data_IF_757360818779
#
_entry.id   IF_757360818779
#
_cell.length_a   1.000
_cell.length_b   1.000
_cell.length_c   1.000
_cell.angle_alpha   90.00
_cell.angle_beta   90.00
_cell.angle_gamma   90.00
#
_symmetry.space_group_name_H-M   'P 1'
#
loop_
_entity.id
_entity.type
_entity.pdbx_description
1 polymer ?
2 polymer ?
3 non-polymer ?
4 water ?
#
# COMPACT_ATOMS: atom_id res chain seq x y z
N UNK A 8 19.50 7.93 -11.43
CA UNK A 8 18.36 7.50 -10.59
C UNK A 8 18.08 6.01 -10.77
N UNK A 9 17.53 5.37 -9.74
CA UNK A 9 17.10 3.97 -9.81
C UNK A 9 15.66 3.82 -10.26
N UNK A 10 15.41 2.81 -11.08
CA UNK A 10 14.08 2.56 -11.63
C UNK A 10 13.74 1.09 -11.41
N UNK A 11 13.33 0.79 -10.18
CA UNK A 11 13.07 -0.57 -9.78
C UNK A 11 11.55 -0.72 -9.63
N UNK A 12 10.95 -1.45 -10.54
CA UNK A 12 9.50 -1.56 -10.62
C UNK A 12 8.95 -2.81 -9.97
N UNK A 13 7.73 -2.68 -9.46
CA UNK A 13 6.83 -3.82 -9.36
C UNK A 13 5.62 -3.53 -10.23
N UNK A 14 4.81 -4.55 -10.48
CA UNK A 14 3.63 -4.45 -11.32
C UNK A 14 2.48 -5.06 -10.54
N UNK A 15 1.28 -4.51 -10.71
CA UNK A 15 0.11 -4.97 -9.98
C UNK A 15 -1.16 -4.77 -10.79
N UNK A 16 -2.10 -5.70 -10.61
CA UNK A 16 -3.41 -5.65 -11.27
C UNK A 16 -3.31 -5.42 -12.77
N UNK A 17 -2.47 -6.25 -13.42
CA UNK A 17 -2.30 -6.26 -14.86
C UNK A 17 -2.50 -7.69 -15.40
N UNK A 18 -2.99 -7.78 -16.63
CA UNK A 18 -3.09 -9.06 -17.33
C UNK A 18 -1.71 -9.67 -17.51
N UNK A 19 -1.60 -11.01 -17.51
CA UNK A 19 -0.28 -11.63 -17.72
C UNK A 19 0.49 -11.12 -18.94
N UNK A 20 -0.21 -10.89 -20.05
CA UNK A 20 0.46 -10.42 -21.26
C UNK A 20 0.97 -8.98 -21.07
N UNK A 21 0.18 -8.14 -20.39
CA UNK A 21 0.67 -6.81 -19.99
C UNK A 21 1.96 -6.90 -19.16
N UNK A 22 2.00 -7.82 -18.20
CA UNK A 22 3.14 -7.96 -17.29
C UNK A 22 4.41 -8.37 -18.02
N UNK A 23 4.24 -9.32 -18.95
CA UNK A 23 5.34 -9.79 -19.77
C UNK A 23 5.84 -8.67 -20.69
N UNK A 24 4.91 -7.98 -21.37
CA UNK A 24 5.26 -6.87 -22.26
C UNK A 24 6.00 -5.77 -21.52
N UNK A 25 5.56 -5.47 -20.31
CA UNK A 25 6.15 -4.37 -19.56
C UNK A 25 7.46 -4.72 -18.86
N UNK A 26 7.59 -5.98 -18.45
CA UNK A 26 8.86 -6.48 -17.93
C UNK A 26 9.94 -6.31 -18.98
N UNK A 27 9.61 -6.69 -20.23
CA UNK A 27 10.51 -6.56 -21.35
C UNK A 27 10.82 -5.09 -21.63
N UNK A 28 9.80 -4.22 -21.61
CA UNK A 28 10.04 -2.82 -21.89
C UNK A 28 10.95 -2.21 -20.83
N UNK A 29 10.64 -2.46 -19.56
CA UNK A 29 11.40 -1.88 -18.46
C UNK A 29 12.89 -2.28 -18.53
N UNK A 30 13.15 -3.54 -18.87
CA UNK A 30 14.52 -4.04 -18.96
C UNK A 30 15.25 -3.35 -20.12
N UNK A 31 14.55 -3.25 -21.26
CA UNK A 31 15.04 -2.61 -22.47
C UNK A 31 15.44 -1.16 -22.17
N UNK A 32 14.67 -0.50 -21.32
CA UNK A 32 14.89 0.89 -20.94
C UNK A 32 15.98 1.05 -19.89
N UNK A 33 16.41 -0.07 -19.32
CA UNK A 33 17.47 -0.04 -18.33
C UNK A 33 17.04 -0.10 -16.87
N UNK A 34 15.76 -0.34 -16.62
CA UNK A 34 15.28 -0.51 -15.25
C UNK A 34 15.26 -1.97 -14.84
N UNK A 35 14.72 -2.24 -13.65
CA UNK A 35 14.54 -3.60 -13.16
C UNK A 35 13.09 -3.80 -12.75
N UNK A 36 12.63 -5.05 -12.84
CA UNK A 36 11.33 -5.43 -12.32
C UNK A 36 11.52 -6.52 -11.28
N UNK A 37 10.87 -6.33 -10.14
CA UNK A 37 10.81 -7.38 -9.13
C UNK A 37 9.52 -8.13 -9.38
N UNK A 38 9.66 -9.32 -9.94
CA UNK A 38 8.55 -10.20 -10.29
C UNK A 38 8.25 -11.12 -9.12
N UNK A 39 7.49 -10.61 -8.17
CA UNK A 39 7.08 -11.37 -7.00
C UNK A 39 5.60 -11.13 -6.85
N UNK A 40 4.93 -12.09 -6.23
CA UNK A 40 3.52 -11.99 -5.89
C UNK A 40 3.36 -11.02 -4.74
N UNK A 41 4.43 -10.85 -3.97
CA UNK A 41 4.32 -9.99 -2.80
C UNK A 41 5.05 -8.66 -3.00
N UNK A 42 4.76 -7.75 -2.08
CA UNK A 42 5.39 -6.45 -2.11
C UNK A 42 6.84 -6.58 -1.72
N UNK A 43 7.69 -5.78 -2.36
CA UNK A 43 9.12 -5.79 -2.04
C UNK A 43 9.53 -4.33 -1.90
N UNK A 44 9.92 -3.92 -0.67
CA UNK A 44 10.32 -2.54 -0.35
C UNK A 44 11.53 -1.99 -1.11
N UNK A 45 12.30 -2.85 -1.78
CA UNK A 45 13.40 -2.42 -2.67
C UNK A 45 12.90 -1.62 -3.89
N UNK A 46 11.67 -1.86 -4.31
CA UNK A 46 11.11 -1.17 -5.48
C UNK A 46 10.97 0.34 -5.27
N UNK A 47 10.99 1.09 -6.36
CA UNK A 47 10.89 2.56 -6.28
C UNK A 47 9.65 3.07 -7.03
N UNK A 48 9.17 2.26 -7.97
CA UNK A 48 8.01 2.58 -8.78
C UNK A 48 7.13 1.37 -8.84
N UNK A 49 5.84 1.58 -9.06
CA UNK A 49 4.93 0.49 -9.35
C UNK A 49 3.96 0.99 -10.42
N UNK A 50 3.72 0.16 -11.43
CA UNK A 50 2.68 0.45 -12.41
C UNK A 50 1.50 -0.44 -12.07
N UNK A 51 0.32 0.20 -11.97
CA UNK A 51 -0.90 -0.46 -11.50
C UNK A 51 -1.98 -0.33 -12.58
N UNK A 52 -2.62 -1.46 -12.91
CA UNK A 52 -3.68 -1.45 -13.93
C UNK A 52 -4.95 -0.90 -13.34
N UNK A 53 -5.26 -1.35 -12.12
CA UNK A 53 -6.47 -0.95 -11.40
C UNK A 53 -6.18 -0.74 -9.94
N UNK A 54 -6.36 0.50 -9.44
CA UNK A 54 -6.19 0.72 -8.01
C UNK A 54 -7.09 -0.20 -7.16
N UNK A 55 -6.49 -0.97 -6.25
CA UNK A 55 -7.20 -1.96 -5.42
C UNK A 55 -6.62 -1.94 -4.01
N UNK A 56 -7.32 -2.55 -3.05
CA UNK A 56 -6.84 -2.65 -1.67
C UNK A 56 -6.03 -3.93 -1.48
N UNK A 57 -5.04 -4.12 -2.35
CA UNK A 57 -4.18 -5.28 -2.26
C UNK A 57 -2.84 -4.88 -1.67
N UNK A 58 -2.02 -5.89 -1.37
CA UNK A 58 -0.75 -5.71 -0.69
C UNK A 58 0.18 -4.75 -1.41
N UNK A 59 0.43 -4.97 -2.70
CA UNK A 59 1.36 -4.06 -3.43
C UNK A 59 0.92 -2.59 -3.46
N UNK A 60 -0.36 -2.37 -3.70
CA UNK A 60 -0.86 -1.00 -3.82
C UNK A 60 -0.74 -0.26 -2.49
N UNK A 61 -1.32 -0.86 -1.45
CA UNK A 61 -1.35 -0.22 -0.14
C UNK A 61 0.04 -0.03 0.45
N UNK A 62 0.91 -1.03 0.28
CA UNK A 62 2.26 -0.93 0.82
C UNK A 62 3.13 0.12 0.08
N UNK A 63 2.94 0.25 -1.23
CA UNK A 63 3.59 1.30 -2.01
C UNK A 63 3.16 2.69 -1.55
N UNK A 64 1.89 2.85 -1.24
CA UNK A 64 1.40 4.12 -0.70
C UNK A 64 1.99 4.39 0.69
N UNK A 65 1.96 3.36 1.56
CA UNK A 65 2.48 3.50 2.91
C UNK A 65 3.93 3.91 2.91
N UNK A 66 4.65 3.60 1.83
CA UNK A 66 6.07 3.98 1.74
C UNK A 66 6.31 5.13 0.78
N UNK A 67 5.24 5.64 0.18
CA UNK A 67 5.35 6.80 -0.72
C UNK A 67 6.10 6.52 -2.00
N UNK A 68 5.82 5.39 -2.64
CA UNK A 68 6.43 5.08 -3.93
C UNK A 68 5.71 5.86 -5.02
N UNK A 69 6.34 5.95 -6.20
CA UNK A 69 5.63 6.38 -7.40
C UNK A 69 4.60 5.31 -7.78
N UNK A 70 3.33 5.69 -7.81
CA UNK A 70 2.25 4.76 -8.19
C UNK A 70 1.67 5.24 -9.52
N UNK A 71 1.97 4.49 -10.58
CA UNK A 71 1.87 5.04 -11.93
C UNK A 71 0.92 4.27 -12.82
N UNK A 72 0.23 5.02 -13.68
CA UNK A 72 -0.63 4.49 -14.71
C UNK A 72 0.19 3.90 -15.88
N UNK A 73 -0.33 2.90 -16.57
CA UNK A 73 0.39 2.24 -17.68
C UNK A 73 0.82 3.18 -18.83
N UNK A 74 0.08 4.26 -19.05
CA UNK A 74 0.48 5.22 -20.09
C UNK A 74 1.88 5.79 -19.82
N UNK A 75 2.30 5.80 -18.56
CA UNK A 75 3.69 6.13 -18.23
C UNK A 75 4.68 5.37 -19.09
N UNK A 76 4.56 4.04 -19.09
CA UNK A 76 5.48 3.19 -19.82
C UNK A 76 5.36 3.37 -21.33
N UNK A 77 4.15 3.61 -21.82
CA UNK A 77 3.98 3.93 -23.24
C UNK A 77 4.65 5.25 -23.65
N UNK A 78 4.64 6.23 -22.77
CA UNK A 78 5.39 7.48 -23.01
C UNK A 78 6.89 7.21 -22.96
N UNK A 79 7.30 6.31 -22.07
CA UNK A 79 8.72 5.91 -21.99
C UNK A 79 9.17 5.25 -23.29
N UNK A 80 8.39 4.30 -23.77
CA UNK A 80 8.62 3.57 -25.03
C UNK A 80 8.82 4.54 -26.21
N UNK A 81 7.99 5.59 -26.27
CA UNK A 81 8.06 6.60 -27.34
C UNK A 81 9.35 7.41 -27.21
N UNK A 82 9.65 7.82 -25.97
CA UNK A 82 10.78 8.69 -25.72
C UNK A 82 12.12 7.94 -25.83
N UNK A 83 12.10 6.64 -25.57
CA UNK A 83 13.31 5.81 -25.60
C UNK A 83 14.08 5.83 -24.30
N UNK A 84 13.43 6.38 -23.25
CA UNK A 84 14.00 6.43 -21.90
C UNK A 84 12.89 6.68 -20.88
N UNK A 85 13.24 6.57 -19.59
CA UNK A 85 12.33 6.89 -18.51
C UNK A 85 12.05 8.39 -18.45
N UNK A 86 10.79 8.78 -18.69
CA UNK A 86 10.39 10.19 -18.61
C UNK A 86 10.00 10.60 -17.19
N UNK A 87 9.75 11.89 -16.98
CA UNK A 87 9.29 12.38 -15.68
C UNK A 87 7.99 11.70 -15.27
N UNK A 88 7.93 11.27 -14.01
CA UNK A 88 6.79 10.52 -13.47
C UNK A 88 5.51 11.33 -13.23
N UNK A 89 5.65 12.60 -12.90
CA UNK A 89 4.56 13.42 -12.35
C UNK A 89 3.22 13.34 -13.08
N UNK A 90 3.26 13.47 -14.41
CA UNK A 90 2.03 13.52 -15.20
C UNK A 90 1.36 12.16 -15.39
N UNK A 91 1.97 11.11 -14.84
CA UNK A 91 1.45 9.75 -14.99
C UNK A 91 1.10 9.08 -13.67
N UNK A 92 1.22 9.84 -12.58
CA UNK A 92 0.87 9.34 -11.26
C UNK A 92 -0.65 9.15 -11.23
N UNK A 93 -1.10 8.06 -10.63
CA UNK A 93 -2.53 7.74 -10.56
C UNK A 93 -3.35 8.86 -9.94
N UNK A 94 -2.79 9.52 -8.92
CA UNK A 94 -3.49 10.61 -8.24
C UNK A 94 -3.48 11.96 -8.94
N UNK A 95 -2.74 12.08 -10.04
CA UNK A 95 -2.63 13.35 -10.73
C UNK A 95 -3.84 13.61 -11.63
N UNK A 96 -4.09 14.89 -11.87
CA UNK A 96 -5.20 15.35 -12.71
C UNK A 96 -5.08 14.81 -14.12
N UNK A 97 -3.85 14.78 -14.63
CA UNK A 97 -3.57 14.26 -15.97
C UNK A 97 -4.14 12.87 -16.17
N UNK A 98 -4.08 12.05 -15.11
CA UNK A 98 -4.61 10.68 -15.19
C UNK A 98 -6.07 10.67 -14.78
N UNK A 99 -6.36 11.20 -13.59
CA UNK A 99 -7.72 11.15 -13.06
C UNK A 99 -8.76 11.83 -13.95
N UNK A 100 -8.41 12.95 -14.57
CA UNK A 100 -9.36 13.70 -15.42
C UNK A 100 -9.72 12.99 -16.72
N UNK A 101 -8.79 12.19 -17.21
CA UNK A 101 -8.93 11.53 -18.50
C UNK A 101 -9.66 10.19 -18.35
N UNK A 102 -9.45 9.51 -17.23
CA UNK A 102 -10.03 8.19 -17.07
C UNK A 102 -11.51 8.20 -16.67
N UNK A 103 -12.22 7.16 -17.09
CA UNK A 103 -13.59 6.91 -16.67
C UNK A 103 -13.60 5.61 -15.84
N UNK A 104 -14.75 5.25 -15.28
CA UNK A 104 -14.88 3.99 -14.52
C UNK A 104 -14.18 3.99 -13.18
N UNK A 105 -13.44 5.04 -12.89
CA UNK A 105 -12.84 5.19 -11.57
C UNK A 105 -13.97 5.45 -10.56
N UNK A 106 -14.18 4.50 -9.66
CA UNK A 106 -15.15 4.66 -8.58
C UNK A 106 -14.55 5.44 -7.42
N UNK A 107 -15.33 5.71 -6.38
CA UNK A 107 -14.84 6.52 -5.26
C UNK A 107 -13.68 5.88 -4.50
N UNK A 108 -13.73 4.57 -4.30
CA UNK A 108 -12.64 3.85 -3.66
C UNK A 108 -11.34 4.08 -4.45
N UNK A 109 -11.43 3.87 -5.76
CA UNK A 109 -10.27 4.00 -6.63
C UNK A 109 -9.71 5.42 -6.67
N UNK A 110 -10.61 6.41 -6.75
CA UNK A 110 -10.19 7.81 -6.75
C UNK A 110 -9.44 8.14 -5.45
N UNK A 111 -10.00 7.73 -4.32
CA UNK A 111 -9.36 7.91 -3.02
C UNK A 111 -7.99 7.23 -3.01
N UNK A 112 -7.93 6.01 -3.52
CA UNK A 112 -6.67 5.27 -3.57
C UNK A 112 -5.63 5.98 -4.43
N UNK A 113 -6.07 6.48 -5.59
CA UNK A 113 -5.20 7.18 -6.51
C UNK A 113 -4.66 8.47 -5.87
N UNK A 114 -5.57 9.30 -5.36
CA UNK A 114 -5.21 10.53 -4.66
C UNK A 114 -4.27 10.29 -3.47
N UNK A 115 -4.57 9.25 -2.69
CA UNK A 115 -3.71 8.91 -1.54
C UNK A 115 -2.28 8.57 -1.97
N UNK A 116 -2.17 7.85 -3.09
CA UNK A 116 -0.88 7.46 -3.64
C UNK A 116 -0.02 8.70 -3.91
N UNK A 117 -0.60 9.69 -4.58
CA UNK A 117 0.09 10.94 -4.86
C UNK A 117 0.46 11.72 -3.57
N UNK A 118 -0.50 11.81 -2.66
CA UNK A 118 -0.34 12.54 -1.42
C UNK A 118 0.77 11.97 -0.56
N UNK A 119 0.78 10.65 -0.39
CA UNK A 119 1.81 10.01 0.42
C UNK A 119 3.18 10.06 -0.27
N UNK A 120 3.19 9.99 -1.60
CA UNK A 120 4.44 10.12 -2.37
C UNK A 120 5.07 11.47 -2.06
N UNK A 121 4.27 12.54 -2.15
CA UNK A 121 4.74 13.89 -1.85
C UNK A 121 5.24 14.04 -0.42
N UNK A 122 4.44 13.60 0.55
CA UNK A 122 4.77 13.71 1.97
C UNK A 122 6.11 13.05 2.31
N UNK A 123 6.27 11.80 1.87
CA UNK A 123 7.42 11.00 2.25
C UNK A 123 8.71 11.45 1.58
N UNK A 124 8.60 11.88 0.32
CA UNK A 124 9.76 12.34 -0.44
C UNK A 124 10.34 13.66 0.08
N UNK A 125 9.54 14.44 0.80
CA UNK A 125 10.01 15.67 1.42
C UNK A 125 10.74 15.39 2.73
N UNK A 126 10.48 14.22 3.31
CA UNK A 126 11.15 13.79 4.53
C UNK A 126 12.47 13.06 4.25
N UNK A 127 12.51 12.31 3.14
CA UNK A 127 13.74 11.70 2.61
C UNK A 127 14.86 12.73 2.43
N UNK A 128 14.56 13.79 1.67
CA UNK A 128 15.52 14.88 1.40
C UNK A 128 15.86 15.69 2.65
N UNK A 129 15.03 15.55 3.67
CA UNK A 129 15.24 16.17 4.97
C UNK A 129 16.11 15.26 5.83
N UNK A 130 16.21 13.99 5.43
CA UNK A 130 17.07 13.01 6.08
C UNK A 130 16.41 12.23 7.20
N UNK A 131 15.09 12.03 7.12
CA UNK A 131 14.40 11.12 8.03
C UNK A 131 13.61 10.05 7.27
N UNK A 132 13.68 8.82 7.80
CA UNK A 132 12.95 7.68 7.27
C UNK A 132 11.66 7.51 8.09
N UNK A 133 10.51 7.67 7.43
CA UNK A 133 9.22 7.71 8.12
C UNK A 133 8.04 7.46 7.19
N UNK A 134 7.55 6.22 7.15
CA UNK A 134 6.32 5.89 6.43
C UNK A 134 5.05 6.26 7.16
N UNK A 135 3.91 5.90 6.56
CA UNK A 135 2.57 6.18 7.11
C UNK A 135 2.29 5.60 8.50
N UNK A 136 2.88 4.44 8.82
CA UNK A 136 2.62 3.76 10.10
C UNK A 136 3.78 3.89 11.09
N UNK A 137 4.52 4.98 10.97
CA UNK A 137 5.66 5.25 11.84
C UNK A 137 5.16 5.39 13.27
N UNK A 138 5.82 4.72 14.22
CA UNK A 138 5.40 4.71 15.61
C UNK A 138 4.38 3.63 16.01
N UNK A 139 3.82 2.93 15.03
CA UNK A 139 2.87 1.85 15.32
C UNK A 139 3.57 0.56 15.74
N UNK A 140 3.09 -0.05 16.82
CA UNK A 140 3.58 -1.35 17.26
C UNK A 140 2.40 -2.32 17.28
N UNK A 141 2.39 -3.25 16.33
CA UNK A 141 1.14 -3.92 15.96
C UNK A 141 1.12 -5.41 16.26
N UNK A 142 0.01 -5.82 16.87
CA UNK A 142 -0.36 -7.22 16.99
C UNK A 142 -1.40 -7.53 15.91
N UNK A 143 -1.13 -8.59 15.15
CA UNK A 143 -1.99 -9.01 14.05
C UNK A 143 -2.71 -10.27 14.47
N UNK A 144 -4.03 -10.26 14.34
CA UNK A 144 -4.84 -11.46 14.49
C UNK A 144 -5.75 -11.55 13.27
N UNK A 145 -5.19 -11.95 12.13
CA UNK A 145 -5.96 -11.91 10.90
C UNK A 145 -5.95 -13.26 10.21
N UNK A 146 -6.92 -13.46 9.32
CA UNK A 146 -7.02 -14.70 8.56
C UNK A 146 -5.65 -15.12 8.01
N UNK A 147 -5.28 -16.38 8.19
CA UNK A 147 -4.00 -16.89 7.69
C UNK A 147 -3.81 -16.67 6.18
N UNK A 148 -4.91 -16.66 5.42
CA UNK A 148 -4.83 -16.38 3.98
C UNK A 148 -4.22 -14.99 3.71
N UNK A 149 -4.23 -14.12 4.71
CA UNK A 149 -3.96 -12.69 4.53
C UNK A 149 -2.87 -12.11 5.43
N UNK A 150 -2.48 -12.86 6.46
CA UNK A 150 -1.63 -12.28 7.51
C UNK A 150 -0.29 -11.76 7.02
N UNK A 151 0.40 -12.55 6.22
CA UNK A 151 1.72 -12.13 5.73
C UNK A 151 1.62 -10.86 4.85
N UNK A 152 0.52 -10.71 4.13
CA UNK A 152 0.28 -9.52 3.31
C UNK A 152 0.14 -8.26 4.15
N UNK A 153 -0.63 -8.35 5.25
CA UNK A 153 -0.77 -7.26 6.19
C UNK A 153 0.51 -6.93 6.89
N UNK A 154 1.28 -7.95 7.22
CA UNK A 154 2.53 -7.74 7.91
C UNK A 154 3.48 -6.93 7.03
N UNK A 155 3.64 -7.33 5.77
CA UNK A 155 4.46 -6.57 4.81
C UNK A 155 3.93 -5.16 4.58
N UNK A 156 2.62 -5.03 4.46
CA UNK A 156 1.99 -3.71 4.33
C UNK A 156 2.40 -2.82 5.51
N UNK A 157 2.19 -3.32 6.73
CA UNK A 157 2.46 -2.53 7.93
C UNK A 157 3.94 -2.17 8.05
N UNK A 158 4.82 -3.14 7.78
CA UNK A 158 6.26 -2.92 7.81
C UNK A 158 6.69 -1.89 6.77
N UNK A 159 6.07 -1.94 5.59
CA UNK A 159 6.39 -1.00 4.51
C UNK A 159 6.25 0.45 4.98
N UNK A 160 5.20 0.73 5.76
CA UNK A 160 4.97 2.07 6.32
C UNK A 160 5.69 2.36 7.63
N UNK A 161 6.63 1.49 8.01
CA UNK A 161 7.47 1.75 9.17
C UNK A 161 6.88 1.30 10.50
N UNK A 162 5.86 0.45 10.46
CA UNK A 162 5.34 -0.14 11.69
C UNK A 162 6.21 -1.32 12.14
N UNK A 163 6.27 -1.53 13.46
CA UNK A 163 6.81 -2.75 14.04
C UNK A 163 5.65 -3.77 14.17
N UNK A 164 5.79 -4.93 13.54
CA UNK A 164 4.83 -6.02 13.76
C UNK A 164 5.40 -6.95 14.82
N UNK A 165 4.72 -7.01 15.97
CA UNK A 165 5.18 -7.79 17.12
C UNK A 165 4.99 -9.28 16.86
N UNK A 166 5.89 -10.13 17.42
CA UNK A 166 5.75 -11.55 17.18
C UNK A 166 4.71 -12.18 18.11
N UNK A 167 3.57 -12.56 17.55
CA UNK A 167 2.56 -13.27 18.33
C UNK A 167 1.47 -12.35 18.86
N UNK A 168 0.63 -12.91 19.73
CA UNK A 168 -0.51 -12.20 20.26
C UNK A 168 -0.68 -12.48 21.76
N UNK A 169 0.39 -12.91 22.42
CA UNK A 169 0.36 -13.21 23.85
C UNK A 169 0.09 -11.94 24.67
N UNK A 170 -0.65 -12.10 25.76
CA UNK A 170 -1.03 -10.96 26.62
C UNK A 170 0.18 -10.10 27.06
N UNK A 171 1.32 -10.72 27.40
CA UNK A 171 2.53 -9.93 27.76
C UNK A 171 2.96 -8.89 26.71
N UNK A 172 2.61 -9.10 25.45
CA UNK A 172 2.96 -8.18 24.38
C UNK A 172 2.08 -6.92 24.31
N UNK A 173 0.94 -6.95 25.00
CA UNK A 173 -0.06 -5.87 24.89
C UNK A 173 0.48 -4.53 25.40
N UNK A 174 1.36 -4.57 26.41
CA UNK A 174 1.95 -3.36 26.97
C UNK A 174 2.88 -2.64 25.99
N UNK A 175 3.44 -3.37 25.03
CA UNK A 175 4.29 -2.81 23.98
C UNK A 175 3.46 -2.38 22.75
N UNK A 176 2.25 -2.92 22.62
CA UNK A 176 1.43 -2.71 21.43
C UNK A 176 0.65 -1.40 21.52
N UNK A 177 0.54 -0.71 20.38
CA UNK A 177 -0.35 0.43 20.25
C UNK A 177 -1.65 0.03 19.54
N UNK A 178 -1.55 -0.94 18.63
CA UNK A 178 -2.69 -1.39 17.82
C UNK A 178 -2.80 -2.90 17.77
N UNK A 179 -4.02 -3.39 17.78
CA UNK A 179 -4.29 -4.80 17.55
C UNK A 179 -5.37 -4.82 16.46
N UNK A 180 -5.06 -5.45 15.33
CA UNK A 180 -5.99 -5.52 14.21
C UNK A 180 -6.48 -6.94 14.03
N UNK A 181 -7.76 -7.07 13.69
CA UNK A 181 -8.37 -8.35 13.40
C UNK A 181 -9.39 -8.24 12.28
N UNK A 182 -9.56 -9.31 11.52
CA UNK A 182 -10.65 -9.37 10.56
C UNK A 182 -11.51 -10.62 10.76
N UNK A 183 -11.47 -11.18 11.97
CA UNK A 183 -12.09 -12.49 12.20
C UNK A 183 -13.45 -12.44 12.90
N UNK A 192 -8.10 -17.53 19.73
CA UNK A 192 -7.07 -17.73 20.76
C UNK A 192 -6.44 -16.41 21.21
N UNK A 193 -7.02 -15.29 20.78
CA UNK A 193 -6.48 -14.00 21.17
C UNK A 193 -7.39 -13.34 22.20
N UNK A 194 -6.82 -12.95 23.33
CA UNK A 194 -7.60 -12.29 24.36
C UNK A 194 -7.72 -10.78 24.11
N UNK A 195 -8.66 -10.43 23.23
CA UNK A 195 -8.88 -9.06 22.78
C UNK A 195 -9.30 -8.09 23.88
N UNK A 196 -10.21 -8.54 24.73
CA UNK A 196 -10.76 -7.69 25.79
C UNK A 196 -9.66 -7.29 26.78
N UNK A 197 -8.69 -8.19 26.95
CA UNK A 197 -7.53 -7.98 27.80
C UNK A 197 -6.67 -6.84 27.22
N UNK A 198 -6.46 -6.87 25.91
CA UNK A 198 -5.73 -5.79 25.24
C UNK A 198 -6.49 -4.47 25.36
N UNK A 199 -7.80 -4.49 25.11
CA UNK A 199 -8.65 -3.31 25.22
C UNK A 199 -8.62 -2.73 26.62
N UNK A 200 -8.62 -3.60 27.63
CA UNK A 200 -8.57 -3.16 29.02
C UNK A 200 -7.28 -2.37 29.29
N UNK A 201 -6.27 -2.56 28.45
CA UNK A 201 -4.99 -1.83 28.57
C UNK A 201 -4.86 -0.68 27.58
N UNK A 202 -5.96 -0.30 26.94
CA UNK A 202 -6.00 0.82 26.00
C UNK A 202 -5.20 0.65 24.71
N UNK A 203 -4.97 -0.59 24.31
CA UNK A 203 -4.51 -0.92 22.97
C UNK A 203 -5.68 -0.64 22.02
N UNK A 204 -5.43 -0.01 20.87
CA UNK A 204 -6.49 0.18 19.86
C UNK A 204 -6.82 -1.17 19.24
N UNK A 205 -8.01 -1.68 19.55
CA UNK A 205 -8.44 -2.98 19.05
C UNK A 205 -9.42 -2.75 17.90
N UNK A 206 -8.92 -2.91 16.68
CA UNK A 206 -9.56 -2.37 15.48
C UNK A 206 -9.69 -3.38 14.33
N UNK A 207 -10.75 -3.20 13.55
CA UNK A 207 -10.94 -3.95 12.30
C UNK A 207 -9.82 -3.59 11.32
N UNK A 208 -9.40 -4.54 10.50
CA UNK A 208 -8.34 -4.27 9.49
C UNK A 208 -8.62 -3.12 8.51
N UNK A 209 -9.90 -2.79 8.32
CA UNK A 209 -10.33 -1.71 7.42
C UNK A 209 -9.73 -0.38 7.79
N UNK A 210 -9.45 -0.19 9.08
CA UNK A 210 -8.80 1.01 9.54
C UNK A 210 -7.47 1.23 8.82
N UNK A 211 -6.74 0.16 8.53
CA UNK A 211 -5.40 0.30 7.94
C UNK A 211 -5.52 1.02 6.59
N UNK A 212 -6.40 0.50 5.73
CA UNK A 212 -6.64 1.06 4.41
C UNK A 212 -7.29 2.47 4.43
N UNK A 213 -8.30 2.66 5.28
CA UNK A 213 -8.95 3.97 5.40
C UNK A 213 -8.00 5.02 5.98
N UNK A 214 -7.10 4.57 6.87
CA UNK A 214 -6.07 5.45 7.39
C UNK A 214 -5.19 6.01 6.26
N UNK A 215 -4.90 5.19 5.26
CA UNK A 215 -4.15 5.63 4.09
C UNK A 215 -4.99 6.39 3.06
N UNK A 216 -6.22 5.92 2.85
CA UNK A 216 -7.12 6.42 1.79
C UNK A 216 -7.68 7.81 2.07
N UNK A 217 -7.70 8.19 3.35
CA UNK A 217 -8.36 9.43 3.74
C UNK A 217 -7.43 10.47 4.35
N UNK A 218 -7.50 11.68 3.78
CA UNK A 218 -6.93 12.90 4.36
C UNK A 218 -7.21 12.97 5.86
N UNK A 219 -8.50 12.97 6.21
CA UNK A 219 -8.92 12.91 7.61
C UNK A 219 -9.75 11.66 7.79
N UNK A 220 -9.12 10.56 8.26
CA UNK A 220 -9.88 9.33 8.52
C UNK A 220 -10.84 9.50 9.70
N UNK A 221 -11.93 8.69 9.73
CA UNK A 221 -12.83 8.77 10.90
C UNK A 221 -12.10 8.35 12.17
N UNK A 222 -12.72 8.69 13.30
CA UNK A 222 -12.20 8.32 14.61
C UNK A 222 -12.06 6.80 14.74
N UNK A 223 -11.02 6.37 15.45
CA UNK A 223 -10.75 4.96 15.73
C UNK A 223 -11.94 4.23 16.37
N UNK A 224 -12.70 4.96 17.18
CA UNK A 224 -13.92 4.41 17.79
C UNK A 224 -14.86 3.78 16.75
N UNK A 225 -14.79 4.25 15.50
CA UNK A 225 -15.62 3.71 14.44
C UNK A 225 -15.20 2.32 13.95
N UNK A 226 -14.02 1.85 14.39
CA UNK A 226 -13.44 0.60 13.89
C UNK A 226 -13.20 -0.42 15.00
N UNK A 227 -13.76 -0.16 16.17
CA UNK A 227 -13.58 -0.98 17.36
C UNK A 227 -14.08 -2.41 17.16
N UNK A 228 -13.25 -3.40 17.52
CA UNK A 228 -13.67 -4.80 17.52
C UNK A 228 -14.73 -5.03 18.61
N UNK A 229 -15.55 -6.09 18.45
CA UNK A 229 -16.65 -6.37 19.37
C UNK A 229 -16.27 -6.40 20.85
N UNK A 230 -15.20 -7.12 21.21
CA UNK A 230 -14.78 -7.26 22.62
C UNK A 230 -14.23 -5.96 23.22
N UNK A 231 -13.91 -5.00 22.36
CA UNK A 231 -13.38 -3.70 22.79
C UNK A 231 -14.43 -2.59 22.95
N UNK A 232 -15.68 -2.89 22.54
CA UNK A 232 -16.77 -1.90 22.64
C UNK A 232 -17.16 -1.59 24.08
N UNK A 233 -17.20 -0.30 24.42
CA UNK A 233 -17.53 0.25 25.74
C UNK A 233 -17.07 -0.58 26.95
N UNK B 1 -10.32 -9.64 -12.41
CA UNK B 1 -9.49 -10.68 -13.14
C UNK B 1 -8.79 -11.67 -12.21
N UNK B 2 -8.82 -12.95 -12.58
CA UNK B 2 -8.09 -13.99 -11.84
C UNK B 2 -6.59 -13.73 -11.74
N UNK B 3 -6.07 -12.88 -12.62
CA UNK B 3 -4.67 -12.56 -12.67
C UNK B 3 -4.32 -11.27 -11.89
N UNK B 4 -5.32 -10.62 -11.27
CA UNK B 4 -5.06 -9.46 -10.40
C UNK B 4 -4.92 -10.00 -8.97
N UNK B 6 -5.47 -10.77 -5.37
CA UNK B 6 -6.63 -10.50 -4.50
C UNK B 6 -6.36 -9.38 -3.49
N UNK B 7 -7.42 -8.62 -3.20
CA UNK B 7 -7.40 -7.62 -2.14
C UNK B 7 -7.18 -8.27 -0.77
N UNK B 8 -6.84 -7.45 0.23
CA UNK B 8 -6.65 -7.89 1.61
C UNK B 8 -7.95 -7.84 2.41
N UNK B 9 -9.06 -7.63 1.70
CA UNK B 9 -10.39 -7.44 2.26
C UNK B 9 -11.48 -8.18 1.49
N UNK B 10 -12.54 -8.57 2.17
CA UNK B 10 -13.79 -9.03 1.54
C UNK B 10 -14.47 -7.87 0.81
#
# INVERSE_FOLDING_TARGET
>A
GPLGSLKKQYIFQLSSLNPQERIDYCHLIEKLGGLVIEKQCFDPTCTHIVVGHPLRNEKYLASVAAGKWVLHRSYLEACRTAGHFVQEEDYEWGSSSILDVLTGINVQQRRLALAAMRWRKKIQQRQESGIVEGAFSGWKVILHVDQSREAGFKRLLQSGGAKVLPGHSVPLFKEATHLFSDLNKLKPDDSGVNIAEAAAQNVYCLRTEYIADYLMQESPPHVENYCLPEAISFI
>B
SIYFXPELYD
#
